data_IF_510645379306
#
_entry.id   IF_510645379306
#
_cell.length_a   1.000
_cell.length_b   1.000
_cell.length_c   1.000
_cell.angle_alpha   90.00
_cell.angle_beta   90.00
_cell.angle_gamma   90.00
#
_symmetry.space_group_name_H-M   'P 1'
#
loop_
_entity.id
_entity.type
_entity.pdbx_description
1 polymer ?
#
# COMPACT_ATOMS: atom_id res chain seq x y z
N UNK A 1 18.78 29.68 -7.74
CA UNK A 1 18.18 28.39 -6.47
C UNK A 1 17.45 27.69 -6.67
N UNK A 2 16.91 26.73 -6.94
CA UNK A 2 15.30 25.56 -7.56
C UNK A 2 15.74 24.98 -6.39
N UNK A 3 15.06 24.79 -5.66
CA UNK A 3 15.15 23.93 -4.74
C UNK A 3 13.99 22.65 -4.94
N UNK A 4 14.75 21.82 -5.32
CA UNK A 4 13.21 20.64 -5.92
C UNK A 4 12.92 20.02 -4.83
N UNK A 5 11.94 20.07 -4.36
CA UNK A 5 11.06 19.48 -3.16
C UNK A 5 10.62 18.24 -3.64
N UNK A 6 11.09 17.17 -2.73
CA UNK A 6 11.06 15.64 -2.85
C UNK A 6 9.47 15.46 -2.75
N UNK A 7 8.70 14.96 -3.60
CA UNK A 7 7.34 14.38 -3.17
C UNK A 7 6.83 13.80 -2.13
N UNK A 8 5.86 14.25 -1.20
CA UNK A 8 5.52 14.49 -0.07
C UNK A 8 4.99 12.90 -0.50
N UNK A 9 5.33 11.58 0.68
CA UNK A 9 4.67 10.38 0.42
C UNK A 9 3.01 10.25 0.82
N UNK A 10 2.46 9.58 -0.23
CA UNK A 10 0.92 9.29 -0.30
C UNK A 10 0.40 9.55 1.34
N UNK A 11 -0.88 10.15 1.38
CA UNK A 11 -1.67 9.74 2.91
C UNK A 11 -2.67 9.23 2.54
N UNK A 12 -2.86 8.62 1.58
CA UNK A 12 -4.33 7.32 1.88
C UNK A 12 -3.57 6.34 0.37
N UNK A 13 -4.30 4.77 0.38
CA UNK A 13 -3.93 3.58 -0.91
C UNK A 13 -4.53 4.81 -1.99
N UNK A 14 -5.89 4.90 -2.09
CA UNK A 14 -6.32 5.61 -2.83
C UNK A 14 -5.51 7.00 -3.79
N UNK A 15 -4.98 7.49 -2.45
CA UNK A 15 -3.82 8.65 -3.53
C UNK A 15 -2.79 8.20 -4.13
N UNK A 16 -2.35 7.06 -3.58
CA UNK A 16 -1.36 6.17 -3.90
C UNK A 16 -1.17 5.69 -5.46
N UNK A 17 -2.02 4.92 -5.31
CA UNK A 17 -3.01 4.11 -6.87
C UNK A 17 -3.15 5.68 -7.99
N UNK A 18 -3.82 6.58 -7.80
CA UNK A 18 -4.32 7.64 -8.36
C UNK A 18 -3.08 8.74 -9.12
N UNK A 19 -2.25 8.81 -8.24
CA UNK A 19 -0.78 9.33 -8.78
C UNK A 19 -0.29 7.76 -9.37
N UNK A 20 0.30 6.68 -8.94
CA UNK A 20 0.54 5.47 -9.68
C UNK A 20 0.11 5.33 -11.43
N UNK A 21 -1.30 5.81 -11.52
CA UNK A 21 -1.96 5.60 -12.94
C UNK A 21 -1.30 6.74 -13.27
N UNK A 22 -1.59 8.22 -12.92
CA UNK A 22 -1.12 9.05 -13.52
C UNK A 22 0.43 9.31 -14.12
N UNK A 23 1.21 8.28 -13.05
CA UNK A 23 2.69 8.20 -13.70
C UNK A 23 2.70 6.87 -15.15
N UNK A 24 2.12 5.95 -15.06
CA UNK A 24 1.78 5.00 -15.78
C UNK A 24 1.25 5.79 -17.38
N UNK A 25 -0.05 6.11 -17.15
CA UNK A 25 -0.52 7.18 -18.47
C UNK A 25 1.09 8.32 -19.02
N UNK A 26 1.64 8.87 -17.75
CA UNK A 26 2.76 9.80 -19.11
C UNK A 26 3.79 8.52 -19.33
N UNK A 27 4.07 8.07 -18.56
CA UNK A 27 5.18 7.20 -19.39
C UNK A 27 4.70 6.30 -20.68
N UNK A 28 3.55 5.72 -20.79
CA UNK A 28 2.51 5.30 -21.79
C UNK A 28 2.23 6.93 -23.04
N UNK A 29 2.05 7.75 -22.52
CA UNK A 29 2.23 8.80 -23.55
C UNK A 29 3.72 9.33 -24.44
N UNK A 30 4.86 8.57 -23.84
CA UNK A 30 5.96 8.66 -24.70
C UNK A 30 6.45 9.97 -25.01
N UNK A 31 6.14 10.77 -24.01
CA UNK A 31 6.92 12.39 -24.66
C UNK A 31 8.01 12.80 -23.52
N UNK A 32 7.96 11.48 -22.44
CA UNK A 32 9.20 11.63 -20.94
C UNK A 32 10.95 12.01 -21.26
N UNK A 33 11.20 12.85 -21.42
CA UNK A 33 12.75 12.96 -21.51
C UNK A 33 13.58 11.67 -20.79
N UNK A 34 14.42 11.06 -21.02
CA UNK A 34 15.31 10.35 -20.05
C UNK A 34 15.43 10.37 -18.55
N UNK A 35 15.43 11.37 -18.18
CA UNK A 35 15.49 12.31 -16.84
C UNK A 35 14.22 11.99 -16.35
N UNK A 36 13.37 12.56 -17.04
CA UNK A 36 11.89 12.25 -16.45
C UNK A 36 11.58 10.65 -15.90
N UNK A 37 12.12 9.94 -17.05
CA UNK A 37 11.38 8.33 -17.13
C UNK A 37 12.03 7.58 -15.89
N UNK A 38 13.49 8.64 -15.62
CA UNK A 38 14.08 7.55 -14.51
C UNK A 38 13.16 8.48 -13.12
N UNK A 39 13.00 9.30 -13.15
CA UNK A 39 12.03 9.94 -12.28
C UNK A 39 10.55 9.23 -11.73
N UNK A 40 9.97 9.24 -13.08
CA UNK A 40 8.93 8.40 -12.85
C UNK A 40 8.88 6.95 -12.42
N UNK A 41 9.95 6.53 -12.98
CA UNK A 41 10.31 4.80 -12.18
C UNK A 41 10.08 4.79 -11.16
N UNK A 42 11.19 5.67 -10.43
CA UNK A 42 11.56 5.64 -9.19
C UNK A 42 10.19 6.13 -7.91
N UNK A 43 9.24 7.23 -8.63
CA UNK A 43 8.04 7.32 -8.16
C UNK A 43 7.13 6.49 -8.01
N UNK A 44 7.01 5.76 -9.13
CA UNK A 44 6.43 4.31 -9.20
C UNK A 44 6.52 2.97 -8.36
N UNK A 45 8.12 2.92 -7.89
CA UNK A 45 8.26 2.07 -7.02
C UNK A 45 8.15 2.51 -5.84
N UNK A 46 8.49 3.70 -5.27
CA UNK A 46 8.17 4.24 -4.21
C UNK A 46 6.34 3.88 -3.37
N UNK A 47 5.66 4.28 -4.70
CA UNK A 47 4.19 4.14 -4.51
C UNK A 47 3.45 2.68 -4.27
N UNK A 48 4.09 2.15 -5.00
CA UNK A 48 4.06 0.61 -5.03
C UNK A 48 4.33 0.01 -4.05
N UNK A 49 5.38 0.20 -3.65
CA UNK A 49 6.15 -0.62 -2.19
C UNK A 49 5.04 0.46 -1.19
N UNK A 50 4.74 1.07 -0.84
CA UNK A 50 3.66 2.08 -0.38
C UNK A 50 1.91 0.77 -0.21
N UNK A 51 1.80 0.66 -1.53
CA UNK A 51 0.59 0.16 -1.68
C UNK A 51 0.87 -1.03 -1.18
N UNK A 52 1.77 -1.83 -1.37
CA UNK A 52 1.94 -3.03 -0.52
C UNK A 52 1.68 -3.31 0.74
N UNK A 53 2.77 -2.12 1.55
CA UNK A 53 2.33 -2.40 2.69
C UNK A 53 1.52 -2.28 3.78
N UNK A 54 0.90 -1.39 3.07
CA UNK A 54 -0.81 -0.73 3.25
C UNK A 54 -1.86 -2.09 2.90
N UNK A 55 -1.84 -3.04 2.31
CA UNK A 55 -2.40 -3.86 2.02
C UNK A 55 -2.15 -5.24 2.96
N UNK A 56 -1.03 -5.10 3.10
CA UNK A 56 -0.36 -6.08 4.00
C UNK A 56 -0.83 -5.62 5.41
N UNK A 57 -0.74 -4.09 6.20
CA UNK A 57 -1.05 -4.00 6.98
C UNK A 57 -2.34 -3.98 7.41
N UNK A 58 -3.33 -4.19 6.25
CA UNK A 58 -5.07 -4.22 6.50
C UNK A 58 -5.30 -5.99 6.41
N UNK A 59 -4.27 -6.29 5.54
CA UNK A 59 -5.06 -8.07 5.34
C UNK A 59 -4.29 -8.71 7.16
N UNK A 60 -3.60 -8.37 7.75
CA UNK A 60 -3.07 -8.48 9.36
C UNK A 60 -3.92 -8.31 10.29
N UNK A 61 -4.62 -6.94 10.03
CA UNK A 61 -5.74 -6.38 10.86
C UNK A 61 -6.81 -7.29 10.31
N UNK A 62 -7.37 -8.04 9.55
CA UNK A 62 -8.48 -8.95 9.29
C UNK A 62 -8.11 -10.10 9.96
N UNK A 63 -7.33 -10.92 9.82
CA UNK A 63 -6.48 -11.91 10.39
C UNK A 63 -6.43 -11.88 12.13
N UNK A 64 -6.23 -10.66 12.76
CA UNK A 64 -6.36 -10.20 14.17
C UNK A 64 -8.11 -10.52 14.45
N UNK A 65 -8.59 -9.83 13.80
CA UNK A 65 -10.27 -10.00 14.16
C UNK A 65 -10.65 -10.99 13.88
N UNK A 66 -10.48 -12.15 13.12
CA UNK A 66 -10.78 -13.29 12.50
C UNK A 66 -10.66 -14.02 13.65
N UNK A 67 -9.11 -14.16 14.28
CA UNK A 67 -8.89 -14.94 15.58
C UNK A 67 -9.18 -14.36 16.64
N UNK A 68 -9.53 -13.26 16.62
CA UNK A 68 -10.09 -12.87 17.91
C UNK A 68 -11.92 -13.40 17.82
N UNK A 69 -12.44 -13.27 17.10
CA UNK A 69 -13.57 -13.72 16.42
C UNK A 69 -13.82 -15.18 16.97
N UNK A 70 -12.70 -16.08 16.67
CA UNK A 70 -13.11 -17.59 16.56
C UNK A 70 -12.47 -17.84 17.97
N UNK A 71 -11.36 -16.82 19.03
CA UNK A 71 -11.56 -17.33 20.18
C UNK A 71 -12.90 -17.29 21.04
N UNK A 72 -13.78 -16.23 20.67
CA UNK A 72 -15.12 -16.01 21.66
C UNK A 72 -15.91 -16.81 21.31
N UNK A 73 -16.24 -17.70 20.28
CA UNK A 73 -16.70 -18.78 19.34
C UNK A 73 -16.59 -19.80 19.51
N UNK A 74 -15.17 -19.87 20.45
CA UNK A 74 -14.93 -21.39 21.11
C UNK A 74 -15.71 -21.49 21.89
N UNK A 75 -16.31 -22.97 22.11
CA UNK A 75 -17.84 -22.99 23.21
C UNK A 75 -16.28 -22.89 24.12
N UNK A 76 -16.60 -22.91 25.44
CA UNK A 76 -15.90 -23.48 26.96
C UNK A 76 -16.02 -25.44 26.24
N UNK A 77 -15.64 -25.78 25.42
CA UNK A 77 -15.61 -27.42 25.67
C UNK A 77 -14.71 -27.59 26.97
N UNK A 78 -15.70 -27.97 27.93
CA UNK A 78 -15.38 -27.69 29.30
C UNK A 78 -14.31 -28.78 29.45
N UNK A 79 -13.33 -28.72 30.17
CA UNK A 79 -12.64 -29.18 30.54
C UNK A 79 -13.83 -29.75 31.54
N UNK A 80 -14.24 -30.90 30.86
CA UNK A 80 -15.17 -31.92 31.89
C UNK A 80 -14.36 -32.96 32.82
N UNK A 81 -14.39 -32.38 34.27
CA UNK A 81 -14.63 -33.26 35.38
C UNK A 81 -14.52 -34.81 35.19
N UNK A 82 -13.33 -35.86 35.02
CA UNK A 82 -13.03 -36.37 36.24
C UNK A 82 -11.82 -37.02 36.17
#
# INVERSE_FOLDING_TARGET
MTKTAKPASPKTFEAAIAELEGLVAAMEAGNLSLEDSLAAYKRGTELTGYCQKTLADAEQQVKVLENGLLKDFAPDIGAGEQ
#
